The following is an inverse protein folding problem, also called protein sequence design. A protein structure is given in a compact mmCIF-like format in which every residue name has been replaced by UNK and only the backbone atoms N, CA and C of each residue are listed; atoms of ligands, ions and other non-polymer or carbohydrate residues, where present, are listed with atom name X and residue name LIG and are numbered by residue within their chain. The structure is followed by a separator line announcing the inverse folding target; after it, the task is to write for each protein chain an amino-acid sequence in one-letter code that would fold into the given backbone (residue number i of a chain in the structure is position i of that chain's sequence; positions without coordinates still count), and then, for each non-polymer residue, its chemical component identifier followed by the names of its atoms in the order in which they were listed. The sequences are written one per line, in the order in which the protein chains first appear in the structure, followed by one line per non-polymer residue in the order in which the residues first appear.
data_IF_363096125031
#
_entry.id   IF_363096125031
#
_cell.length_a   1.000
_cell.length_b   1.000
_cell.length_c   1.000
_cell.angle_alpha   90.00
_cell.angle_beta   90.00
_cell.angle_gamma   90.00
#
_symmetry.space_group_name_H-M   'P 1'
#
loop_
_entity.id
_entity.type
_entity.pdbx_description
1 polymer ?
#
# COMPACT_ATOMS: atom_id res chain seq x y z
N UNK A 1 -30.98 -21.82 4.34
CA UNK A 1 -30.46 -20.13 4.15
C UNK A 1 -30.37 -19.60 2.75
N UNK A 2 -31.07 -18.62 2.33
CA UNK A 2 -30.39 -18.74 0.70
C UNK A 2 -29.08 -18.49 0.44
N UNK A 3 -28.46 -18.66 -0.52
CA UNK A 3 -27.05 -18.45 -0.85
C UNK A 3 -27.22 -16.99 -1.01
N UNK A 4 -26.72 -16.10 -0.28
CA UNK A 4 -26.50 -14.84 -0.40
C UNK A 4 -25.24 -13.84 -1.15
N UNK A 5 -24.49 -14.71 -1.39
CA UNK A 5 -23.29 -14.81 -2.05
C UNK A 5 -23.15 -14.36 -3.28
N UNK A 6 -22.54 -13.30 -3.50
CA UNK A 6 -22.40 -12.75 -5.08
C UNK A 6 -21.76 -12.68 -5.65
N UNK A 7 -20.53 -12.98 -5.23
CA UNK A 7 -19.02 -13.47 -5.91
C UNK A 7 -18.73 -14.85 -5.93
N UNK A 8 -17.97 -15.81 -6.33
CA UNK A 8 -17.29 -16.99 -6.65
C UNK A 8 -16.27 -17.16 -5.56
N UNK A 9 -16.24 -18.49 -5.35
CA UNK A 9 -14.98 -18.45 -4.24
C UNK A 9 -13.92 -18.19 -4.42
N UNK A 10 -13.58 -18.51 -5.98
CA UNK A 10 -12.28 -17.91 -6.69
C UNK A 10 -11.84 -16.25 -6.32
N UNK A 11 -13.18 -15.14 -6.53
CA UNK A 11 -12.76 -13.92 -6.53
C UNK A 11 -12.93 -13.98 -4.65
N UNK A 12 -14.00 -14.52 -4.24
CA UNK A 12 -13.27 -13.97 -2.89
C UNK A 12 -12.10 -14.41 -2.44
N UNK A 13 -11.63 -15.77 -2.87
CA UNK A 13 -10.27 -16.12 -2.18
C UNK A 13 -9.28 -14.96 -2.44
N UNK A 14 -9.17 -14.45 -3.35
CA UNK A 14 -8.36 -13.19 -4.23
C UNK A 14 -8.66 -12.14 -3.60
N UNK A 15 -10.31 -11.87 -3.07
CA UNK A 15 -10.43 -10.64 -2.48
C UNK A 15 -9.64 -10.45 -0.88
N UNK A 16 -9.68 -11.90 -0.14
CA UNK A 16 -8.95 -11.58 1.28
C UNK A 16 -7.64 -12.16 1.18
N UNK A 17 -7.27 -12.79 -0.36
CA UNK A 17 -5.27 -12.47 -0.18
C UNK A 17 -4.98 -10.62 -0.59
N UNK A 18 -5.70 -9.93 -1.08
CA UNK A 18 -5.54 -8.24 -1.25
C UNK A 18 -5.44 -7.93 0.03
N UNK A 19 -6.95 -7.79 0.53
CA UNK A 19 -6.90 -8.23 2.17
C UNK A 19 -5.31 -7.98 2.90
N UNK A 20 -4.83 -8.98 3.12
CA UNK A 20 -3.34 -9.56 3.53
C UNK A 20 -2.53 -8.78 2.98
N UNK A 21 -2.35 -8.46 2.09
CA UNK A 21 -1.21 -8.00 1.04
C UNK A 21 -1.51 -6.01 1.62
N UNK A 22 -2.57 -5.43 1.36
CA UNK A 22 -2.62 -4.34 1.99
C UNK A 22 -2.31 -4.23 4.05
N UNK A 23 -3.35 -5.01 4.59
CA UNK A 23 -2.98 -5.29 5.99
C UNK A 23 -1.20 -5.50 6.20
N UNK A 24 -0.32 -6.36 5.63
CA UNK A 24 0.73 -6.34 5.61
C UNK A 24 1.63 -5.11 4.95
N UNK A 25 1.37 -4.09 4.18
CA UNK A 25 1.70 -3.24 3.64
C UNK A 25 1.54 -2.24 5.01
N UNK A 26 0.53 -1.85 5.51
CA UNK A 26 0.13 -0.85 6.47
C UNK A 26 1.61 -1.66 7.83
N UNK A 27 1.50 -2.49 7.93
CA UNK A 27 2.78 -2.63 9.63
C UNK A 27 3.90 -2.61 9.05
N UNK A 28 3.84 -2.81 7.80
CA UNK A 28 5.58 -2.76 7.24
C UNK A 28 6.05 -1.27 7.38
N UNK A 29 4.93 -0.14 6.65
CA UNK A 29 5.30 0.95 6.85
C UNK A 29 5.39 1.58 8.28
N UNK A 30 4.47 0.97 9.47
CA UNK A 30 4.20 1.21 10.73
C UNK A 30 5.97 0.92 11.25
N UNK A 31 6.47 -0.01 10.40
CA UNK A 31 7.79 0.11 11.03
C UNK A 31 8.96 0.57 10.62
N UNK A 32 8.32 1.09 9.28
CA UNK A 32 9.75 2.38 8.99
C UNK A 32 9.69 3.27 9.91
N UNK A 33 8.21 3.67 10.24
CA UNK A 33 7.57 5.22 11.11
C UNK A 33 9.07 4.99 12.76
N UNK A 34 9.09 3.55 13.28
CA UNK A 34 9.76 3.79 14.00
C UNK A 34 11.44 3.71 13.55
N UNK A 35 11.96 3.23 12.75
CA UNK A 35 13.04 3.46 11.87
C UNK A 35 13.77 4.73 11.52
N UNK A 36 12.37 5.69 10.52
CA UNK A 36 13.25 6.94 10.92
C UNK A 36 12.96 7.51 12.04
N UNK A 37 12.17 7.66 12.97
CA UNK A 37 12.06 8.44 14.42
C UNK A 37 13.42 7.98 15.04
N UNK A 38 14.44 6.66 15.21
CA UNK A 38 15.41 6.44 15.46
C UNK A 38 16.85 7.52 14.96
N UNK A 39 16.54 7.11 13.55
CA UNK A 39 17.50 8.47 13.06
C UNK A 39 17.22 9.91 12.81
N UNK A 40 16.24 10.47 13.55
CA UNK A 40 15.75 11.99 13.49
C UNK A 40 15.20 12.25 12.39
N UNK A 41 14.96 11.49 11.05
CA UNK A 41 14.07 11.51 10.04
C UNK A 41 12.76 12.17 10.20
N UNK A 42 11.83 12.65 10.60
CA UNK A 42 10.48 13.54 11.31
C UNK A 42 9.79 13.46 10.04
N UNK A 43 10.34 14.24 9.08
CA UNK A 43 9.55 14.25 7.83
C UNK A 43 9.05 12.72 7.27
N UNK A 44 10.47 11.83 7.44
CA UNK A 44 10.18 11.10 6.55
C UNK A 44 9.12 9.36 7.43
N UNK A 45 9.23 9.97 8.57
CA UNK A 45 8.28 9.44 9.37
C UNK A 45 6.99 9.58 9.47
N UNK A 46 6.67 11.03 9.47
CA UNK A 46 5.11 11.18 9.54
C UNK A 46 4.97 10.98 7.94
N UNK A 47 5.45 10.83 6.69
CA UNK A 47 5.00 10.24 5.27
C UNK A 47 4.83 8.73 5.49
N UNK A 48 5.68 7.68 6.28
CA UNK A 48 5.62 6.71 6.31
C UNK A 48 4.43 6.28 7.30
N UNK A 49 4.02 7.08 8.78
CA UNK A 49 2.63 6.81 9.08
C UNK A 49 1.34 7.14 8.88
N UNK A 50 1.43 8.25 8.03
CA UNK A 50 0.40 8.37 6.71
C UNK A 50 -0.29 7.21 5.88
N UNK A 51 0.72 6.98 5.52
CA UNK A 51 1.09 5.90 4.29
C UNK A 51 0.75 3.96 4.63
N UNK A 52 0.88 4.18 6.15
CA UNK A 52 0.72 2.84 7.03
C UNK A 52 -0.97 2.76 7.22
N UNK A 53 -1.50 4.42 7.90
CA UNK A 53 -3.07 4.34 7.99
C UNK A 53 -3.69 4.34 6.58
N UNK A 54 -2.86 4.94 5.60
CA UNK A 54 -3.78 4.57 4.16
C UNK A 54 -4.16 3.17 3.67
N UNK A 55 -2.98 2.30 3.83
CA UNK A 55 -2.90 0.70 3.81
C UNK A 55 -3.74 0.46 4.55
N UNK A 56 -4.16 0.89 5.83
CA UNK A 56 -4.99 0.12 6.65
C UNK A 56 -6.65 0.72 6.39
N UNK A 57 -7.06 1.54 5.85
CA UNK A 57 -7.79 2.13 5.25
C UNK A 57 -8.23 1.30 3.99
N UNK A 58 -7.67 0.92 2.98
CA UNK A 58 -7.55 0.08 1.73
C UNK A 58 -7.71 -1.30 2.18
N UNK A 59 -7.04 -1.71 3.52
CA UNK A 59 -7.59 -3.37 3.77
C UNK A 59 -8.94 -3.10 4.14
N UNK A 60 -8.98 -2.15 5.30
CA UNK A 60 -10.87 -2.10 5.20
C UNK A 60 -11.82 -2.02 3.97
N UNK A 61 -11.23 -1.54 3.29
CA UNK A 61 -12.35 -0.94 2.07
C UNK A 61 -12.51 -2.40 1.31
N UNK A 62 -11.65 -3.11 1.10
CA UNK A 62 -11.61 -4.44 0.98
C UNK A 62 -12.66 -5.49 1.79
N UNK A 63 -12.02 -5.49 2.60
CA UNK A 63 -12.41 -5.84 4.35
C UNK A 63 -14.93 -5.84 4.55
N UNK A 64 -14.44 -4.87 4.04
CA UNK A 64 -16.13 -4.26 4.03
C UNK A 64 -16.85 -4.63 3.00
N UNK A 65 -16.28 -4.42 1.43
CA UNK A 65 -16.61 -5.38 0.20
C UNK A 65 -17.34 -6.24 0.31
N UNK A 66 -16.46 -7.50 0.68
CA UNK A 66 -16.27 -8.61 0.71
C UNK A 66 -17.40 -9.23 1.75
N UNK A 67 -17.70 -8.75 2.81
CA UNK A 67 -18.86 -9.22 3.26
C UNK A 67 -20.16 -8.15 3.03
N UNK A 68 -20.22 -6.83 2.12
CA UNK A 68 -21.20 -6.65 1.15
C UNK A 68 -22.40 -7.47 -0.04
N UNK A 69 -20.73 -8.10 -0.18
CA UNK A 69 -21.58 -9.04 -1.44
C UNK A 69 -21.68 -10.44 -1.10
N UNK A 70 -21.74 -10.59 0.37
CA UNK A 70 -22.16 -11.80 0.82
C UNK A 70 -21.00 -12.92 1.00
N UNK A 71 -19.78 -12.49 0.67
CA UNK A 71 -18.13 -13.29 0.99
C UNK A 71 -18.31 -13.20 2.85
N UNK A 72 -16.97 -13.92 2.97
CA UNK A 72 -16.69 -13.74 4.34
C UNK A 72 -15.06 -12.85 4.27
N UNK A 73 -14.90 -11.83 4.48
CA UNK A 73 -13.52 -11.43 4.79
C UNK A 73 -12.92 -11.79 5.96
N UNK A 74 -11.73 -12.25 5.87
CA UNK A 74 -11.08 -12.92 6.89
C UNK A 74 -9.72 -11.67 7.07
N UNK A 75 -9.76 -11.96 8.36
CA UNK A 75 -9.25 -10.88 9.32
C UNK A 75 -7.34 -11.74 9.21
N UNK A 76 -6.67 -10.84 8.47
CA UNK A 76 -5.44 -11.95 8.04
C UNK A 76 -4.06 -12.08 9.42
N UNK A 77 -3.51 -13.10 9.52
CA UNK A 77 -2.30 -13.06 10.08
C UNK A 77 -1.35 -12.56 9.29
N UNK A 78 -0.60 -11.24 10.18
CA UNK A 78 0.32 -10.80 9.80
C UNK A 78 1.62 -11.07 10.26
N UNK A 79 2.59 -11.46 9.06
CA UNK A 79 4.15 -11.84 9.46
C UNK A 79 4.83 -10.18 10.19
N UNK A 80 5.28 -10.78 10.91
CA UNK A 80 6.38 -9.58 11.59
C UNK A 80 7.19 -8.60 11.00
N UNK A 81 6.92 -7.55 10.09
CA UNK A 81 7.93 -6.56 9.28
C UNK A 81 9.82 -7.14 10.24
N UNK A 82 10.35 -6.96 9.07
CA UNK A 82 11.68 -6.94 8.82
C UNK A 82 11.93 -5.33 10.19
N UNK A 83 13.36 -6.02 10.76
CA UNK A 83 13.76 -4.82 11.43
C UNK A 83 14.94 -3.73 10.59
N UNK A 84 15.98 -4.51 10.10
CA UNK A 84 16.78 -3.83 8.97
C UNK A 84 16.70 -3.70 7.34
N UNK A 85 16.86 -2.28 7.47
CA UNK A 85 15.93 -1.56 6.39
C UNK A 85 17.12 -0.97 5.15
N UNK A 86 19.07 -1.11 5.67
CA UNK A 86 19.55 -0.38 4.98
C UNK A 86 19.67 1.41 5.36
N UNK A 87 19.58 1.91 4.45
CA UNK A 87 19.22 3.40 4.48
C UNK A 87 18.49 3.88 3.30
N UNK A 88 17.89 5.35 3.95
CA UNK A 88 16.72 6.04 3.33
C UNK A 88 16.69 5.66 1.41
N UNK A 89 17.52 5.77 1.01
CA UNK A 89 16.86 5.17 -0.54
C UNK A 89 16.59 3.81 -0.64
N UNK A 90 17.27 2.80 -0.10
CA UNK A 90 17.16 1.72 -0.44
C UNK A 90 15.57 1.16 0.45
N UNK A 91 15.17 1.94 1.75
CA UNK A 91 13.85 2.01 2.47
C UNK A 91 12.59 2.13 0.81
N UNK A 92 12.67 3.24 0.49
CA UNK A 92 12.09 4.41 -0.94
C UNK A 92 11.89 2.87 -1.96
N UNK A 93 13.24 2.18 -2.17
CA UNK A 93 13.00 1.30 -3.36
C UNK A 93 12.54 0.39 -3.04
N UNK A 94 12.59 -0.07 -1.82
CA UNK A 94 12.13 -1.51 -1.22
C UNK A 94 10.21 -1.22 -0.91
N UNK A 95 10.09 -0.06 -0.52
CA UNK A 95 8.58 0.14 -0.77
C UNK A 95 7.84 0.46 -1.95
N UNK A 96 8.11 1.73 -2.98
CA UNK A 96 8.04 1.31 -4.61
C UNK A 96 8.07 -0.37 -5.16
N UNK A 97 8.87 -1.17 -4.94
CA UNK A 97 8.74 -2.19 -4.65
C UNK A 97 8.04 -3.26 -4.59
N UNK A 98 7.37 -3.07 -3.35
CA UNK A 98 5.92 -3.39 -2.77
C UNK A 98 4.82 -3.04 -3.00
N UNK A 99 4.77 -1.50 -3.39
CA UNK A 99 3.30 -0.92 -4.19
C UNK A 99 3.12 -1.65 -5.57
N UNK A 100 4.38 -2.17 -6.94
CA UNK A 100 3.99 -2.38 -7.68
C UNK A 100 3.77 -3.86 -7.92
N UNK A 101 3.92 -4.41 -6.56
CA UNK A 101 3.51 -6.22 -6.27
C UNK A 101 2.16 -5.81 -6.17
N UNK A 102 1.42 -4.43 -5.28
CA UNK A 102 0.39 -4.58 -5.13
C UNK A 102 -0.60 -4.37 -6.37
N UNK A 103 -0.07 -3.25 -6.93
CA UNK A 103 -0.60 -2.94 -8.41
C UNK A 103 -0.80 -4.05 -9.04
N UNK A 104 -0.03 -4.98 -9.56
CA UNK A 104 0.15 -6.24 -10.27
C UNK A 104 -1.10 -7.10 -9.70
N UNK A 105 -1.25 -7.42 -8.69
CA UNK A 105 -2.50 -8.29 -7.57
C UNK A 105 -3.52 -7.29 -8.09
N UNK A 106 -3.74 -6.24 -8.19
CA UNK A 106 -4.90 -5.25 -8.31
C UNK A 106 -5.39 -5.84 -9.69
N UNK A 107 -4.30 -5.84 -10.53
CA UNK A 107 -4.74 -5.71 -12.43
C UNK A 107 -5.33 -7.52 -12.77
N UNK A 108 -4.26 -8.06 -11.90
CA UNK A 108 -4.84 -9.85 -12.26
C UNK A 108 -6.10 -9.78 -11.30
N UNK A 109 -6.61 -9.43 -10.53
CA UNK A 109 -7.71 -9.05 -9.59
C UNK A 109 -8.85 -8.60 -10.99
N UNK A 110 -8.65 -7.79 -11.50
CA UNK A 110 -9.41 -7.06 -12.34
C UNK A 110 -9.55 -7.63 -13.51
N UNK A 111 -8.64 -8.25 -14.01
CA UNK A 111 -9.15 -9.40 -14.90
C UNK A 111 -9.49 -10.75 -14.70
N UNK A 112 -9.39 -11.13 -13.80
CA UNK A 112 -10.40 -11.92 -12.86
C UNK A 112 -11.58 -11.95 -12.71
N UNK A 113 -11.91 -10.45 -12.06
CA UNK A 113 -13.56 -10.30 -12.31
C UNK A 113 -14.27 -10.24 -13.95
N UNK A 114 -13.24 -9.30 -14.68
CA UNK A 114 -13.34 -9.44 -15.83
C UNK A 114 -13.84 -10.80 -16.36
N UNK A 115 -13.36 -11.59 -16.16
CA UNK A 115 -13.24 -13.17 -16.78
C UNK A 115 -14.68 -13.94 -16.13
N UNK A 116 -14.64 -13.53 -14.71
CA UNK A 116 -16.05 -14.02 -14.87
C UNK A 116 -17.27 -13.48 -14.62
N UNK A 117 -17.38 -12.24 -15.38
CA UNK A 117 -18.25 -11.16 -15.79
C UNK A 117 -19.08 -10.70 -14.86
N UNK A 118 -17.83 -10.50 -13.46
CA UNK A 118 -18.12 -10.00 -11.91
C UNK A 118 -17.82 -8.53 -12.30
N UNK A 119 -19.43 -7.59 -12.74
CA UNK A 119 -19.34 -6.23 -13.36
C UNK A 119 -19.34 -5.59 -11.89
N UNK A 120 -19.91 -6.02 -10.63
CA UNK A 120 -19.85 -5.33 -9.43
C UNK A 120 -18.01 -5.30 -8.51
N UNK A 121 -17.57 -6.34 -8.75
CA UNK A 121 -15.86 -6.33 -8.36
C UNK A 121 -15.23 -5.89 -9.45
N UNK A 122 -15.64 -5.97 -10.25
CA UNK A 122 -14.65 -5.41 -11.30
C UNK A 122 -14.96 -3.56 -11.15
N UNK A 123 -16.06 -3.50 -11.01
CA UNK A 123 -16.58 -1.54 -10.93
C UNK A 123 -15.89 -1.23 -10.10
N UNK A 124 -15.95 -2.29 -8.47
CA UNK A 124 -15.12 -1.47 -6.98
C UNK A 124 -13.73 -1.50 -7.05
N UNK A 125 -13.27 -2.27 -8.01
CA UNK A 125 -11.44 -2.50 -8.42
C UNK A 125 -10.95 -1.12 -8.94
N UNK A 126 -11.92 -0.27 -9.87
CA UNK A 126 -11.63 0.84 -10.57
C UNK A 126 -11.12 2.06 -9.74
N UNK A 127 -11.74 1.86 -8.39
CA UNK A 127 -10.70 2.64 -7.29
C UNK A 127 -9.26 2.86 -7.21
N UNK A 128 -9.06 1.34 -7.06
CA UNK A 128 -7.49 1.14 -6.63
C UNK A 128 -6.66 0.89 -7.81
N UNK A 129 -7.59 0.39 -8.87
CA UNK A 129 -6.36 1.13 -10.31
C UNK A 129 -5.66 2.04 -10.07
N UNK A 130 -6.49 3.26 -9.82
CA UNK A 130 -6.39 4.79 -9.71
C UNK A 130 -5.23 5.00 -8.88
N UNK A 131 -5.74 4.59 -7.76
CA UNK A 131 -5.38 4.92 -6.60
C UNK A 131 -3.45 4.68 -6.84
N UNK A 132 -3.63 3.02 -7.20
CA UNK A 132 -2.27 2.34 -6.92
C UNK A 132 -1.02 2.95 -8.26
N UNK A 133 -1.65 3.78 -9.39
CA UNK A 133 -1.26 4.60 -10.62
C UNK A 133 -0.69 5.90 -9.79
N UNK A 134 -1.47 6.75 -8.47
CA UNK A 134 -0.63 7.84 -7.83
C UNK A 134 0.41 6.88 -6.96
N UNK A 135 -0.26 5.86 -6.60
CA UNK A 135 1.29 5.56 -5.56
C UNK A 135 2.48 5.25 -6.03
N UNK A 136 2.38 4.57 -6.92
CA UNK A 136 3.44 4.55 -7.83
C UNK A 136 4.48 5.81 -8.49
N UNK A 137 3.80 6.34 -8.87
CA UNK A 137 4.28 8.00 -8.46
C UNK A 137 4.58 8.75 -7.85
N UNK A 138 3.74 8.58 -6.65
CA UNK A 138 4.49 9.45 -5.48
C UNK A 138 5.94 8.25 -4.74
N UNK A 139 5.61 7.61 -4.71
CA UNK A 139 7.37 6.73 -4.30
C UNK A 139 8.25 7.19 -5.07
N UNK A 140 8.11 6.89 -6.85
CA UNK A 140 9.44 6.99 -7.67
C UNK A 140 9.22 8.69 -8.20
N UNK A 141 8.62 9.25 -7.80
CA UNK A 141 9.21 10.98 -6.81
C UNK A 141 10.05 11.15 -5.66
N UNK A 142 9.47 10.23 -4.64
CA UNK A 142 10.39 10.25 -3.64
C UNK A 142 11.80 9.95 -3.67
N UNK A 143 11.86 8.64 -4.68
CA UNK A 143 13.32 8.29 -5.19
C UNK A 143 14.17 9.07 -5.64
N UNK A 144 13.69 9.72 -7.02
CA UNK A 144 13.76 10.91 -7.63
C UNK A 144 14.40 12.01 -6.96
N UNK A 145 13.77 12.73 -6.19
CA UNK A 145 13.99 13.44 -5.15
C UNK A 145 15.54 12.62 -3.92
N UNK A 146 15.12 12.18 -3.76
CA UNK A 146 16.52 11.07 -3.03
C UNK A 146 18.08 11.30 -3.86
N UNK A 147 17.75 10.99 -4.98
CA UNK A 147 18.83 10.59 -6.02
C UNK A 147 19.61 12.00 -5.78
N UNK A 148 18.48 12.73 -6.44
CA UNK A 148 18.97 14.80 -6.93
C UNK A 148 19.59 15.16 -5.33
N UNK A 149 19.59 14.60 -4.31
CA UNK A 149 20.06 15.69 -2.99
C UNK A 149 20.76 15.09 -2.73
N UNK A 150 21.08 13.18 -3.04
CA UNK A 150 22.46 12.55 -2.24
C UNK A 150 22.23 12.29 -0.73
N UNK A 151 23.16 10.98 -0.89
CA UNK A 151 23.04 10.75 0.74
C UNK A 151 24.34 11.70 1.43
N UNK A 152 25.16 12.32 1.29
CA UNK A 152 26.66 12.54 2.08
C UNK A 152 26.30 13.77 2.52
N UNK A 153 26.86 14.13 3.22
CA UNK A 153 26.84 15.49 3.98
C UNK A 153 25.51 16.08 4.55
N UNK A 154 24.69 16.95 4.07
CA UNK A 154 23.48 16.97 4.93
C UNK A 154 22.29 16.57 3.51
N UNK A 155 22.34 15.75 2.75
CA UNK A 155 21.41 15.19 1.89
C UNK A 155 20.58 14.62 2.87
N UNK A 156 20.26 13.78 3.80
CA UNK A 156 19.72 13.55 4.48
C UNK A 156 18.57 14.50 5.71
N UNK A 157 19.02 15.39 5.98
CA UNK A 157 18.54 16.38 6.42
C UNK A 157 17.29 16.96 5.18
N UNK A 158 18.01 17.53 4.02
CA UNK A 158 17.11 17.82 3.23
C UNK A 158 15.87 17.01 2.22
N UNK A 159 16.43 15.40 2.35
CA UNK A 159 15.58 14.63 2.05
C UNK A 159 14.18 14.54 3.19
N UNK A 160 14.85 14.81 3.85
CA UNK A 160 13.56 14.77 5.09
C UNK A 160 12.74 15.78 5.05
N UNK A 161 13.00 17.13 4.82
CA UNK A 161 12.31 18.34 4.35
C UNK A 161 11.43 18.25 2.86
N UNK A 162 12.16 17.48 2.33
CA UNK A 162 11.42 17.67 0.59
C UNK A 162 10.27 16.19 0.98
N UNK A 163 10.42 14.92 1.80
CA UNK A 163 9.76 14.42 1.96
C UNK A 163 8.43 14.51 2.56
N UNK A 164 8.71 15.77 3.76
CA UNK A 164 7.89 16.32 4.36
C UNK A 164 6.69 17.24 3.40
N UNK A 165 7.32 17.85 2.52
CA UNK A 165 6.65 18.62 1.39
C UNK A 165 5.96 17.50 0.16
N UNK A 166 6.53 16.49 -0.01
CA UNK A 166 5.88 15.52 -1.19
C UNK A 166 4.13 14.89 -0.73
N UNK A 167 4.30 15.06 0.82
CA UNK A 167 3.35 14.73 1.37
C UNK A 167 2.23 15.20 1.40
N UNK A 168 2.04 16.38 2.01
CA UNK A 168 1.09 18.00 2.06
C UNK A 168 0.94 18.04 0.55
N UNK A 169 1.57 18.03 -1.23
CA UNK A 169 1.40 18.24 -1.48
C UNK A 169 0.28 16.95 -2.37
N UNK A 170 0.37 16.32 -1.85
CA UNK A 170 -0.69 14.72 -2.67
C UNK A 170 -1.97 14.26 -1.62
N UNK A 171 -1.72 15.68 -0.72
CA UNK A 171 -3.53 15.29 -0.15
C UNK A 171 -3.56 14.41 1.24
#
# INVERSE_FOLDING_TARGET
MANRKLISDTIETALNNQIEMEATASFNYLALVSWCEERGLKGCAGFFMAHSEEERQHMMKFFNYVNAVGGFAVAPNIKKPSASFGDIKKVFENALSHEQKVTKSIHELTELATKERDHATYNFLQFFVQEQLEEEQLFTNAIERIELIGLDGKGLFYIDKEIELLRNENG
#
